data_IF_948538183057
#
_entry.id   IF_948538183057
#
_cell.length_a   1.000
_cell.length_b   1.000
_cell.length_c   1.000
_cell.angle_alpha   90.00
_cell.angle_beta   90.00
_cell.angle_gamma   90.00
#
_symmetry.space_group_name_H-M   'P 1'
#
loop_
_entity.id
_entity.type
_entity.pdbx_description
1 polymer ?
#
# COMPACT_ATOMS: atom_id res chain seq x y z
N UNK A 1 -13.06 -20.63 13.41
CA UNK A 1 -12.71 -19.77 12.81
C UNK A 1 -12.73 -18.18 13.65
N UNK A 2 -13.57 -18.09 14.29
CA UNK A 2 -13.33 -16.47 15.26
C UNK A 2 -12.42 -16.10 16.38
N UNK A 3 -11.45 -17.43 16.36
CA UNK A 3 -9.98 -16.85 17.30
C UNK A 3 -9.47 -16.25 15.98
N UNK A 4 -9.12 -17.04 15.12
CA UNK A 4 -8.10 -16.77 13.78
C UNK A 4 -8.68 -15.25 13.05
N UNK A 5 -9.98 -14.51 13.24
CA UNK A 5 -10.39 -13.27 12.38
C UNK A 5 -9.81 -12.53 13.45
N UNK A 6 -9.86 -12.28 15.15
CA UNK A 6 -9.58 -11.70 16.19
C UNK A 6 -7.49 -11.57 16.27
N UNK A 7 -7.28 -12.68 15.69
CA UNK A 7 -5.99 -12.11 15.65
C UNK A 7 -5.32 -11.61 14.44
N UNK A 8 -5.73 -11.84 13.47
CA UNK A 8 -5.97 -10.90 12.18
C UNK A 8 -5.75 -9.57 12.10
N UNK A 9 -7.25 -9.24 12.88
CA UNK A 9 -7.40 -8.00 13.05
C UNK A 9 -6.40 -7.17 14.17
N UNK A 10 -5.84 -7.78 15.19
CA UNK A 10 -5.26 -7.81 16.09
C UNK A 10 -3.73 -7.19 15.65
N UNK A 11 -3.14 -7.66 14.52
CA UNK A 11 -2.02 -7.63 13.97
C UNK A 11 -2.08 -6.55 12.88
N UNK A 12 -3.25 -5.97 11.99
CA UNK A 12 -3.32 -4.54 10.91
C UNK A 12 -3.58 -3.65 12.40
N UNK A 13 -4.54 -3.92 13.33
CA UNK A 13 -4.23 -2.51 14.15
C UNK A 13 -2.93 -2.07 15.40
N UNK A 14 -2.06 -3.11 15.50
CA UNK A 14 -1.10 -3.27 16.20
C UNK A 14 -0.29 -2.57 15.38
N UNK A 15 0.03 -3.24 14.40
CA UNK A 15 0.94 -2.30 13.23
C UNK A 15 0.67 -0.71 12.92
N UNK A 16 -0.72 -0.80 12.36
CA UNK A 16 -1.06 0.50 12.32
C UNK A 16 -0.71 1.55 13.70
N UNK A 17 -1.07 0.94 14.70
CA UNK A 17 -0.92 2.06 16.18
C UNK A 17 0.75 2.12 15.86
N UNK A 18 1.85 1.06 15.53
CA UNK A 18 3.31 0.96 15.97
C UNK A 18 3.92 2.16 14.17
N UNK A 19 3.19 2.26 13.20
CA UNK A 19 3.65 3.04 12.21
C UNK A 19 2.87 4.74 12.81
N UNK A 20 1.84 4.39 13.52
CA UNK A 20 1.43 5.97 13.92
C UNK A 20 2.35 6.66 14.65
N UNK A 21 3.62 5.94 15.10
CA UNK A 21 4.15 6.62 16.56
C UNK A 21 5.31 6.96 15.26
N UNK A 22 5.56 6.51 14.46
CA UNK A 22 6.81 7.07 13.17
C UNK A 22 6.96 9.04 13.90
N UNK A 23 5.84 9.32 13.63
CA UNK A 23 6.17 11.38 13.74
C UNK A 23 6.74 11.31 15.42
N UNK A 24 6.26 10.77 16.17
CA UNK A 24 6.72 11.02 17.40
C UNK A 24 8.15 10.58 18.28
N UNK A 25 9.04 9.74 17.35
CA UNK A 25 9.85 9.83 17.37
C UNK A 25 10.52 10.20 16.78
N UNK A 26 10.23 10.84 15.43
CA UNK A 26 11.08 11.72 14.70
C UNK A 26 11.31 13.03 15.77
N UNK A 27 10.39 13.84 16.18
CA UNK A 27 10.26 15.15 16.83
C UNK A 27 11.00 14.32 18.21
N UNK A 28 11.19 13.74 18.89
CA UNK A 28 11.91 12.92 19.77
C UNK A 28 13.27 13.01 19.44
N UNK A 29 13.79 13.12 18.10
CA UNK A 29 14.82 12.63 17.66
C UNK A 29 15.10 13.97 17.29
N UNK A 30 14.75 15.22 16.76
CA UNK A 30 14.83 16.42 16.84
C UNK A 30 14.89 17.41 17.68
N UNK A 31 14.21 16.82 18.79
CA UNK A 31 14.63 17.91 20.21
C UNK A 31 15.85 16.94 21.34
N UNK A 32 16.20 15.87 20.59
CA UNK A 32 17.88 15.41 21.28
C UNK A 32 18.70 16.22 19.84
N UNK A 33 18.39 17.04 19.56
CA UNK A 33 19.58 17.72 18.68
C UNK A 33 19.95 16.96 17.36
N UNK A 34 19.45 15.90 16.51
CA UNK A 34 19.42 15.59 15.14
C UNK A 34 18.92 16.34 14.32
N UNK A 35 19.34 16.54 13.59
CA UNK A 35 18.99 17.43 12.12
C UNK A 35 18.08 16.27 11.53
N UNK A 36 17.01 16.61 10.64
CA UNK A 36 16.44 15.94 9.40
C UNK A 36 17.36 15.10 8.56
N UNK A 37 18.30 15.38 8.07
CA UNK A 37 18.73 14.19 7.23
C UNK A 37 19.84 13.24 7.96
N UNK A 38 19.94 13.66 9.06
CA UNK A 38 20.85 12.66 10.46
C UNK A 38 20.12 11.41 10.45
N UNK A 39 18.68 11.67 11.09
CA UNK A 39 17.38 11.29 11.09
C UNK A 39 17.38 10.32 10.02
N UNK A 40 17.00 10.67 8.80
CA UNK A 40 16.87 9.70 7.57
C UNK A 40 17.55 8.54 7.68
N UNK A 41 19.32 9.02 7.83
CA UNK A 41 20.23 7.87 7.32
C UNK A 41 20.30 7.46 8.02
N UNK A 42 20.60 7.56 9.78
CA UNK A 42 20.23 6.39 10.73
C UNK A 42 19.29 5.49 10.52
N UNK A 43 17.83 5.86 10.06
CA UNK A 43 16.81 5.05 10.14
C UNK A 43 16.75 4.23 9.27
N UNK A 44 17.68 4.68 7.94
CA UNK A 44 17.77 3.49 6.65
C UNK A 44 18.33 3.01 6.67
N UNK A 45 19.82 3.35 7.26
CA UNK A 45 21.12 2.50 7.70
C UNK A 45 20.51 1.33 8.52
N UNK A 46 19.96 1.58 9.24
CA UNK A 46 19.21 0.63 10.48
C UNK A 46 18.04 -0.13 9.96
N UNK A 47 17.14 -0.28 8.88
CA UNK A 47 16.46 -0.67 8.51
C UNK A 47 16.54 -1.78 7.39
N UNK A 48 17.29 -1.06 6.82
CA UNK A 48 17.34 -1.90 4.82
C UNK A 48 18.19 -3.30 5.73
N UNK A 49 19.62 -3.77 6.63
CA UNK A 49 19.63 -4.78 6.59
C UNK A 49 18.58 -5.43 7.62
N UNK A 50 18.13 -4.87 8.29
CA UNK A 50 16.68 -5.51 8.94
C UNK A 50 15.80 -6.25 7.94
N UNK A 51 15.11 -5.59 7.40
CA UNK A 51 14.83 -6.01 5.86
C UNK A 51 14.86 -7.09 5.04
N UNK A 52 16.25 -6.92 4.84
CA UNK A 52 17.25 -8.03 4.31
C UNK A 52 17.28 -9.37 4.72
N UNK A 53 17.30 -9.39 6.23
CA UNK A 53 17.24 -10.26 6.83
C UNK A 53 16.13 -11.16 6.76
N UNK A 54 15.12 -10.08 7.54
CA UNK A 54 13.97 -10.81 6.90
C UNK A 54 13.42 -11.49 5.64
N UNK A 55 13.52 -10.93 4.17
CA UNK A 55 13.87 -11.71 3.34
C UNK A 55 14.15 -12.78 3.10
N UNK A 56 15.81 -13.02 3.27
CA UNK A 56 16.65 -13.93 3.50
C UNK A 56 15.99 -15.52 4.43
N UNK A 57 15.45 -15.06 5.51
CA UNK A 57 14.97 -16.07 6.41
C UNK A 57 13.57 -16.64 5.63
N UNK A 58 12.94 -16.24 4.76
CA UNK A 58 11.68 -16.36 4.36
C UNK A 58 11.82 -16.95 3.10
N UNK A 59 13.12 -16.22 2.58
CA UNK A 59 13.36 -16.88 1.33
C UNK A 59 14.03 -18.41 1.29
N UNK A 60 14.81 -18.21 2.38
CA UNK A 60 15.07 -19.74 2.64
C UNK A 60 13.46 -20.89 2.46
N UNK A 61 12.54 -20.78 2.61
CA UNK A 61 11.78 -21.55 2.98
C UNK A 61 10.70 -21.45 1.93
N UNK A 62 10.25 -20.38 1.12
CA UNK A 62 9.59 -20.48 -0.21
C UNK A 62 9.73 -21.24 -1.09
N UNK A 63 11.11 -21.36 -1.54
CA UNK A 63 12.21 -22.05 -2.62
C UNK A 63 11.72 -20.73 -4.06
N UNK A 64 11.27 -20.19 -4.21
CA UNK A 64 10.62 -19.36 -5.46
C UNK A 64 11.72 -18.46 -5.99
N UNK A 65 11.94 -19.16 -7.00
CA UNK A 65 13.21 -17.87 -7.66
C UNK A 65 12.97 -16.44 -7.92
N UNK A 66 14.35 -16.17 -7.14
CA UNK A 66 14.52 -14.52 -7.29
C UNK A 66 14.35 -13.52 -8.87
N UNK A 67 13.18 -13.01 -9.05
CA UNK A 67 13.17 -12.24 -10.23
C UNK A 67 13.73 -10.91 -10.26
N UNK A 68 15.37 -11.06 -11.09
CA UNK A 68 16.21 -9.79 -10.83
C UNK A 68 15.19 -8.76 -11.44
N UNK A 69 14.44 -8.94 -12.25
CA UNK A 69 14.07 -7.57 -13.25
C UNK A 69 12.88 -7.28 -12.25
N UNK A 70 12.20 -8.00 -11.91
CA UNK A 70 11.28 -7.38 -11.01
C UNK A 70 11.68 -6.23 -9.29
N UNK A 71 12.66 -7.08 -8.80
CA UNK A 71 13.57 -6.40 -7.89
C UNK A 71 13.96 -5.01 -8.39
N UNK A 72 14.78 -5.27 -9.15
CA UNK A 72 15.26 -3.42 -10.27
C UNK A 72 14.05 -2.33 -10.59
N UNK A 73 12.85 -3.09 -10.46
CA UNK A 73 11.84 -2.16 -10.78
C UNK A 73 10.96 -1.41 -9.41
N UNK A 74 11.37 -2.79 -8.14
CA UNK A 74 11.21 -2.19 -6.78
C UNK A 74 11.94 -1.84 -6.27
N UNK A 75 13.29 -1.72 -6.45
CA UNK A 75 14.19 -0.82 -6.15
C UNK A 75 13.92 0.72 -6.78
N UNK A 76 13.29 0.59 -8.08
CA UNK A 76 13.41 2.34 -8.43
C UNK A 76 12.16 2.78 -7.96
N UNK A 77 11.08 1.42 -7.77
CA UNK A 77 9.82 2.40 -6.89
C UNK A 77 10.45 2.79 -5.55
N UNK A 78 11.26 2.38 -4.75
CA UNK A 78 11.86 2.63 -3.59
C UNK A 78 12.25 4.16 -3.49
N UNK A 79 12.62 4.63 -4.84
CA UNK A 79 13.43 5.95 -4.88
C UNK A 79 12.37 6.95 -4.59
N UNK A 80 10.90 6.71 -5.05
CA UNK A 80 9.51 7.23 -4.66
C UNK A 80 9.23 7.21 -2.99
N UNK A 81 9.69 6.33 -2.47
CA UNK A 81 9.24 5.78 -1.00
C UNK A 81 10.45 6.32 -0.42
N UNK A 82 11.65 6.65 -0.59
CA UNK A 82 12.61 7.89 -0.24
C UNK A 82 12.12 8.97 -0.20
N UNK A 83 11.61 9.90 -1.27
CA UNK A 83 11.21 10.84 -1.69
C UNK A 83 10.03 11.50 -0.87
N UNK A 84 9.20 10.22 -0.67
CA UNK A 84 8.16 10.47 0.24
C UNK A 84 8.42 10.51 1.58
N UNK A 85 9.19 9.44 2.21
CA UNK A 85 9.67 9.66 3.30
C UNK A 85 10.51 10.75 3.88
N UNK A 86 11.69 11.34 3.18
CA UNK A 86 12.45 12.87 2.88
C UNK A 86 11.60 13.79 3.35
N UNK A 87 10.57 14.02 2.49
CA UNK A 87 9.74 15.38 2.66
C UNK A 87 8.71 15.04 3.66
N UNK A 88 8.10 13.90 4.47
CA UNK A 88 7.93 13.98 5.20
C UNK A 88 8.50 14.33 6.71
N UNK A 89 9.39 13.80 6.37
CA UNK A 89 10.25 14.30 7.71
C UNK A 89 10.89 15.87 7.97
N UNK A 90 11.19 16.42 6.98
CA UNK A 90 10.86 18.17 6.26
C UNK A 90 9.57 18.27 7.13
N UNK A 91 8.38 17.97 6.53
CA UNK A 91 7.27 18.26 7.09
C UNK A 91 7.05 18.14 8.44
N UNK A 92 7.48 17.24 9.33
CA UNK A 92 7.14 17.18 11.02
C UNK A 92 8.10 17.70 11.49
N UNK A 93 9.11 18.35 11.14
CA UNK A 93 10.21 19.54 11.68
C UNK A 93 9.43 20.96 11.50
N UNK A 94 8.82 21.25 10.55
CA UNK A 94 7.82 22.35 10.43
C UNK A 94 6.82 22.78 10.60
N UNK A 95 5.70 21.42 10.70
CA UNK A 95 4.37 21.71 10.84
C UNK A 95 4.02 20.74 11.90
N UNK A 96 4.83 20.10 12.81
CA UNK A 96 4.57 18.35 13.85
C UNK A 96 4.01 17.77 13.25
N UNK A 97 4.34 16.18 14.45
CA UNK A 97 3.46 15.57 13.81
C UNK A 97 2.42 14.63 13.38
N UNK A 98 1.31 15.07 13.94
CA UNK A 98 0.06 15.57 13.76
C UNK A 98 -0.81 15.63 12.63
N UNK A 99 -0.32 17.63 12.43
CA UNK A 99 -0.51 18.05 11.21
C UNK A 99 0.03 17.48 9.92
N UNK A 100 1.34 17.16 9.92
CA UNK A 100 2.02 15.84 8.75
C UNK A 100 1.48 15.29 8.29
N UNK A 101 0.71 14.29 9.33
CA UNK A 101 0.25 13.14 8.86
C UNK A 101 -0.98 12.74 8.28
N UNK A 102 -2.02 14.13 8.76
CA UNK A 102 -2.97 14.37 8.70
C UNK A 102 -3.08 14.54 7.21
N UNK A 103 -2.28 15.87 6.31
CA UNK A 103 -1.72 15.91 4.91
C UNK A 103 -1.81 15.05 4.10
N UNK A 104 -0.54 13.86 4.94
CA UNK A 104 -0.12 12.77 4.19
C UNK A 104 -1.02 11.90 3.94
N UNK A 105 -2.16 11.76 4.92
CA UNK A 105 -3.08 11.18 4.78
C UNK A 105 -4.01 11.26 3.38
N UNK A 106 -4.37 12.25 2.90
CA UNK A 106 -4.56 13.18 1.70
C UNK A 106 -4.02 12.00 0.36
N UNK A 107 -3.06 11.18 0.54
CA UNK A 107 -2.57 10.40 -0.56
C UNK A 107 -3.64 9.36 -1.56
N UNK A 108 -4.97 8.84 -0.94
CA UNK A 108 -5.60 7.90 -1.18
C UNK A 108 -6.06 8.96 -2.59
N UNK A 109 -6.36 10.14 -2.22
CA UNK A 109 -7.23 10.99 -3.52
C UNK A 109 -6.11 11.02 -4.54
N UNK A 110 -5.05 11.78 -3.98
CA UNK A 110 -3.93 11.81 -5.47
C UNK A 110 -3.71 10.19 -5.88
N UNK A 111 -4.10 9.36 -5.43
CA UNK A 111 -3.90 7.53 -5.94
C UNK A 111 -5.23 7.82 -7.15
N UNK A 112 -6.43 8.73 -6.56
CA UNK A 112 -7.91 8.27 -7.50
C UNK A 112 -7.18 9.46 -9.08
N UNK A 113 -7.27 10.59 -8.32
CA UNK A 113 -6.45 11.53 -9.57
C UNK A 113 -5.02 10.74 -10.36
N UNK A 114 -4.46 9.89 -10.22
CA UNK A 114 -3.52 9.30 -11.02
C UNK A 114 -3.93 8.57 -11.86
N UNK A 115 -5.11 7.73 -11.24
CA UNK A 115 -5.69 7.08 -11.71
C UNK A 115 -6.71 7.35 -13.03
N UNK A 116 -7.38 8.59 -12.91
CA UNK A 116 -8.05 9.14 -13.67
C UNK A 116 -7.75 9.33 -14.66
N UNK A 117 -5.82 10.35 -14.36
CA UNK A 117 -5.77 10.82 -15.67
C UNK A 117 -4.86 9.96 -16.58
N UNK A 118 -4.33 8.63 -15.84
CA UNK A 118 -4.06 7.76 -16.70
C UNK A 118 -5.28 6.84 -17.57
N UNK A 119 -6.44 7.30 -17.37
CA UNK A 119 -7.93 7.02 -18.39
C UNK A 119 -8.16 5.36 -17.38
N UNK A 120 -7.61 5.14 -16.17
CA UNK A 120 -8.44 3.88 -15.48
C UNK A 120 -9.30 3.65 -15.15
N UNK A 121 -9.77 5.00 -14.66
CA UNK A 121 -11.10 5.84 -13.98
C UNK A 121 -11.46 6.88 -14.42
N UNK A 122 -13.02 6.89 -14.29
CA UNK A 122 -13.64 8.20 -14.93
C UNK A 122 -14.44 8.74 -13.61
N UNK A 123 -13.68 9.91 -13.55
CA UNK A 123 -14.09 10.66 -12.34
C UNK A 123 -15.90 10.70 -12.20
N UNK A 124 -16.75 10.90 -11.14
CA UNK A 124 -17.89 11.37 -11.30
C UNK A 124 -18.18 12.35 -10.24
N UNK A 125 -19.00 12.70 -10.53
CA UNK A 125 -19.62 14.11 -9.68
C UNK A 125 -19.05 14.38 -8.18
N UNK A 126 -19.34 12.98 -7.46
CA UNK A 126 -19.07 12.58 -6.09
C UNK A 126 -17.31 12.39 -5.62
N UNK A 127 -16.89 12.10 -6.63
CA UNK A 127 -15.40 11.80 -6.79
C UNK A 127 -14.23 13.37 -6.70
N UNK A 128 -15.35 14.14 -7.73
CA UNK A 128 -15.02 15.58 -7.40
C UNK A 128 -15.39 16.07 -6.28
N UNK A 129 -16.42 16.00 -5.46
CA UNK A 129 -16.73 16.22 -4.55
C UNK A 129 -15.51 15.84 -3.18
N UNK A 130 -15.49 14.71 -3.19
CA UNK A 130 -14.91 13.95 -2.43
C UNK A 130 -13.32 14.71 -2.69
N UNK A 131 -12.67 14.55 -3.75
CA UNK A 131 -11.51 15.02 -3.52
C UNK A 131 -11.57 16.86 -3.16
N UNK A 132 -12.41 17.56 -3.34
CA UNK A 132 -12.85 18.84 -3.14
C UNK A 132 -12.59 18.95 -1.63
N UNK A 133 -13.27 18.29 -1.02
CA UNK A 133 -13.14 17.87 0.38
C UNK A 133 -12.27 17.67 1.01
N UNK A 134 -11.31 16.75 0.58
CA UNK A 134 -9.90 16.61 1.06
C UNK A 134 -8.61 18.07 0.95
N UNK A 135 -8.92 18.51 -0.49
CA UNK A 135 -8.39 19.74 -0.49
C UNK A 135 -8.81 20.81 0.38
N UNK A 136 -10.17 20.99 0.64
CA UNK A 136 -10.39 21.65 1.88
C UNK A 136 -9.69 21.69 2.97
N UNK A 137 -9.69 20.04 3.20
CA UNK A 137 -9.44 20.13 4.69
C UNK A 137 -8.05 20.10 5.32
N UNK A 138 -7.03 19.67 4.01
CA UNK A 138 -5.45 20.27 4.00
C UNK A 138 -5.60 21.31 4.27
N UNK A 139 -6.25 22.23 3.20
CA UNK A 139 -6.07 23.94 3.82
C UNK A 139 -6.51 24.21 4.95
N UNK A 140 -7.43 24.23 5.55
CA UNK A 140 -8.02 24.11 7.29
C UNK A 140 -6.74 23.45 7.88
N UNK A 141 -5.67 22.30 7.64
CA UNK A 141 -4.99 21.82 8.44
C UNK A 141 -3.65 22.74 8.53
N UNK A 142 -3.51 22.99 7.39
CA UNK A 142 -2.33 24.25 6.85
C UNK A 142 -2.06 25.61 7.25
N UNK A 143 -3.51 25.81 7.97
CA UNK A 143 -3.66 27.38 8.44
C UNK A 143 -3.78 27.59 9.74
N UNK A 144 -3.41 26.81 10.47
CA UNK A 144 -3.48 26.82 11.87
C UNK A 144 -4.10 28.26 12.76
N UNK A 145 -3.05 29.45 11.64
CA UNK A 145 -3.39 30.86 12.04
C UNK A 145 -4.46 31.73 11.51
N UNK A 146 -4.87 30.61 9.92
CA UNK A 146 -5.70 31.23 9.40
C UNK A 146 -5.10 32.21 8.08
N UNK A 147 -5.78 32.90 7.07
CA UNK A 147 -4.72 33.68 5.88
C UNK A 147 -3.58 34.54 5.98
N UNK A 148 -4.16 34.79 7.64
CA UNK A 148 -2.37 35.94 7.84
C UNK A 148 -1.99 34.72 8.22
N UNK A 149 -1.24 33.63 8.62
CA UNK A 149 -0.27 33.16 8.63
C UNK A 149 0.01 32.17 7.58
N UNK A 150 -0.66 32.41 6.76
CA UNK A 150 0.03 31.73 5.01
C UNK A 150 0.87 33.06 4.49
N UNK A 151 0.22 34.28 4.90
CA UNK A 151 1.43 35.65 4.20
C UNK A 151 2.71 35.58 5.08
N UNK A 152 2.33 35.34 6.02
CA UNK A 152 4.02 35.42 6.80
C UNK A 152 4.93 34.26 6.53
N UNK A 153 4.68 33.53 5.57
CA UNK A 153 5.34 32.14 4.85
C UNK A 153 5.50 31.26 5.54
N UNK A 154 4.53 30.82 6.26
CA UNK A 154 4.40 29.26 7.55
C UNK A 154 3.57 28.21 6.47
N UNK A 155 3.95 27.91 5.15
CA UNK A 155 3.30 27.13 4.09
C UNK A 155 4.34 25.61 3.83
N UNK A 156 5.74 26.19 3.67
CA UNK A 156 6.62 25.80 3.24
C UNK A 156 6.72 23.50 3.95
N UNK A 157 6.04 23.68 5.76
CA UNK A 157 5.52 22.26 6.21
C UNK A 157 4.93 21.58 5.41
N UNK A 158 3.72 22.39 5.36
CA UNK A 158 2.41 21.92 3.96
C UNK A 158 2.66 21.68 2.98
N UNK A 159 3.54 22.21 2.22
CA UNK A 159 4.27 21.94 0.61
C UNK A 159 4.97 20.53 0.80
N UNK A 160 5.85 20.17 1.86
CA UNK A 160 6.86 19.04 2.37
C UNK A 160 6.02 18.04 2.54
N UNK A 161 4.75 18.13 2.93
CA UNK A 161 3.61 16.97 3.75
C UNK A 161 2.56 16.75 2.39
N UNK A 162 2.50 17.70 1.04
CA UNK A 162 1.86 17.29 0.23
C UNK A 162 2.65 16.49 -0.97
N UNK A 163 3.99 17.08 -0.96
CA UNK A 163 4.73 16.84 -1.95
C UNK A 163 5.41 14.79 -1.07
N UNK A 164 5.28 14.83 0.07
CA UNK A 164 5.28 13.31 0.23
C UNK A 164 4.01 12.77 0.41
N UNK A 165 2.61 13.52 0.42
CA UNK A 165 1.45 12.30 0.12
C UNK A 165 1.72 12.41 -1.40
N UNK A 166 2.26 13.24 -2.41
CA UNK A 166 2.10 12.85 -3.95
C UNK A 166 3.12 11.39 -4.50
N UNK A 167 4.34 11.87 -3.36
CA UNK A 167 5.31 10.92 -3.96
C UNK A 167 4.84 9.62 -3.33
N UNK A 168 4.19 9.57 -2.29
CA UNK A 168 3.95 8.44 -1.64
C UNK A 168 2.73 7.62 -2.52
N UNK A 169 1.55 8.16 -3.56
CA UNK A 169 0.98 7.67 -3.79
C UNK A 169 1.30 7.47 -5.72
N UNK A 170 2.85 7.84 -5.62
CA UNK A 170 3.46 6.94 -6.82
C UNK A 170 3.77 5.99 -6.17
N UNK A 171 4.63 5.90 -5.71
CA UNK A 171 5.29 4.47 -4.61
C UNK A 171 4.01 3.30 -5.01
N UNK A 172 2.63 4.02 -4.29
CA UNK A 172 1.33 2.45 -4.06
C UNK A 172 0.93 2.28 -5.64
N UNK A 173 0.93 3.20 -6.42
CA UNK A 173 0.18 3.21 -8.23
C UNK A 173 1.53 1.81 -8.15
N UNK A 174 3.08 2.43 -8.27
CA UNK A 174 3.70 1.73 -9.27
C UNK A 174 3.90 0.35 -8.65
N UNK A 175 4.11 0.23 -7.51
CA UNK A 175 4.91 -0.97 -6.42
C UNK A 175 3.75 -2.73 -6.90
N UNK A 176 2.48 -2.08 -6.90
CA UNK A 176 1.72 -3.14 -7.27
C UNK A 176 1.84 -4.50 -7.82
N UNK A 177 2.65 -4.03 -9.25
CA UNK A 177 3.17 -5.45 -9.87
C UNK A 177 4.05 -6.18 -9.45
N UNK A 178 4.94 -5.41 -8.53
CA UNK A 178 6.23 -5.80 -7.96
C UNK A 178 6.03 -6.39 -6.99
N UNK A 179 5.04 -6.21 -6.05
CA UNK A 179 4.41 -6.68 -5.42
C UNK A 179 4.06 -8.07 -5.45
N UNK A 180 2.86 -8.52 -6.39
CA UNK A 180 2.78 -9.61 -6.52
C UNK A 180 3.98 -10.52 -7.36
N UNK A 181 4.86 -9.89 -8.21
CA UNK A 181 5.90 -10.62 -8.37
C UNK A 181 6.64 -11.12 -7.41
N UNK A 182 6.96 -10.52 -6.62
CA UNK A 182 8.46 -10.78 -5.28
C UNK A 182 7.87 -11.56 -3.85
N UNK A 183 6.40 -10.66 -3.71
CA UNK A 183 6.00 -11.17 -2.37
C UNK A 183 6.66 -9.78 -1.70
N UNK A 184 5.70 -9.81 -0.64
CA UNK A 184 6.09 -8.35 0.38
C UNK A 184 6.95 -8.44 0.97
N UNK A 185 7.60 -9.22 1.54
CA UNK A 185 8.99 -9.14 1.83
C UNK A 185 10.19 -9.02 1.08
N UNK A 186 10.10 -9.18 -0.05
CA UNK A 186 11.07 -9.55 -0.81
C UNK A 186 11.07 -7.98 -2.24
N UNK A 187 10.19 -7.72 -1.87
CA UNK A 187 9.65 -6.48 -2.50
C UNK A 187 10.30 -5.24 -1.87
N UNK A 188 9.56 -5.27 -0.19
CA UNK A 188 9.90 -4.31 1.26
C UNK A 188 11.62 -4.27 1.80
N UNK A 189 11.96 -5.21 0.75
CA UNK A 189 14.02 -5.32 1.05
C UNK A 189 14.22 -4.76 -0.39
N UNK A 190 13.69 -4.89 -1.56
CA UNK A 190 14.62 -4.43 -2.56
C UNK A 190 13.95 -2.79 -2.68
N UNK A 191 12.68 -2.22 -2.40
CA UNK A 191 12.41 -0.92 -2.15
C UNK A 191 13.06 -0.33 -0.78
N UNK A 192 13.66 -1.08 -0.03
CA UNK A 192 14.67 -0.53 0.92
C UNK A 192 16.12 0.29 0.21
N UNK A 193 16.38 -1.02 -0.62
CA UNK A 193 17.76 -0.63 -1.01
C UNK A 193 17.74 0.30 -2.44
N UNK A 194 16.33 0.69 -2.36
CA UNK A 194 15.97 1.60 -3.74
C UNK A 194 16.05 3.16 -3.17
N UNK A 195 15.12 2.85 -1.74
CA UNK A 195 15.73 4.26 -0.72
C UNK A 195 17.09 4.85 -0.18
N UNK A 196 17.67 3.52 -0.24
CA UNK A 196 18.58 3.69 0.81
C UNK A 196 20.02 4.16 -0.90
N UNK A 197 19.60 3.86 -2.18
CA UNK A 197 20.22 4.57 -3.31
C UNK A 197 19.65 5.87 -3.42
N UNK A 198 18.23 6.26 -3.43
CA UNK A 198 17.76 7.98 -2.88
C UNK A 198 18.57 8.53 -2.18
N UNK A 199 18.83 8.03 -0.89
CA UNK A 199 19.40 8.98 -0.13
C UNK A 199 21.46 8.62 -0.33
N UNK A 200 21.86 8.25 -0.81
CA UNK A 200 23.39 8.48 -1.59
C UNK A 200 23.09 9.34 -2.44
N UNK A 201 22.04 9.42 -3.23
CA UNK A 201 22.38 10.08 -4.59
C UNK A 201 22.08 11.73 -3.87
N UNK A 202 20.94 11.93 -2.80
CA UNK A 202 20.72 12.81 -2.48
C UNK A 202 21.95 13.49 -1.34
N UNK A 203 22.98 12.71 -0.59
CA UNK A 203 23.95 12.64 0.28
C UNK A 203 24.29 13.87 0.15
N UNK A 204 25.16 14.46 -0.98
CA UNK A 204 26.03 15.80 -0.98
C UNK A 204 24.96 16.96 -0.88
N UNK A 205 23.54 16.62 -1.53
CA UNK A 205 23.04 17.72 -0.43
C UNK A 205 22.84 18.40 0.48
N UNK A 206 22.38 16.94 1.05
CA UNK A 206 22.36 17.27 2.60
C UNK A 206 23.14 17.31 3.51
N UNK A 207 24.70 16.85 3.31
CA UNK A 207 26.06 16.65 3.98
C UNK A 207 26.08 18.45 3.94
N UNK A 208 26.01 19.01 2.82
CA UNK A 208 26.65 20.74 2.63
C UNK A 208 25.67 21.40 3.60
N UNK A 209 24.82 21.37 4.30
CA UNK A 209 23.53 21.53 4.85
C UNK A 209 23.36 21.33 6.32
N UNK A 210 23.70 20.37 6.49
CA UNK A 210 24.20 20.37 7.96
C UNK A 210 24.82 18.48 8.34
N UNK A 211 26.06 18.34 9.01
CA UNK A 211 26.99 17.53 9.35
C UNK A 211 25.96 16.46 10.25
N UNK A 212 26.19 15.44 10.08
CA UNK A 212 25.62 13.93 10.48
C UNK A 212 26.18 14.26 11.84
N UNK A 213 25.14 14.46 12.41
CA UNK A 213 24.92 14.24 14.56
C UNK A 213 23.91 13.14 15.02
N UNK A 214 24.62 12.51 15.43
CA UNK A 214 24.61 11.48 16.01
C UNK A 214 24.61 11.68 17.84
N UNK A 215 23.37 11.72 18.62
CA UNK A 215 23.34 12.23 19.97
C UNK A 215 22.99 11.09 20.59
N UNK A 216 23.42 10.49 22.05
CA UNK A 216 23.28 9.73 22.40
C UNK A 216 22.03 8.71 22.58
N UNK A 217 21.10 9.87 23.01
CA UNK A 217 19.49 9.94 22.91
C UNK A 217 18.78 9.63 21.91
N UNK A 218 19.21 10.49 20.58
CA UNK A 218 18.92 10.14 19.13
C UNK A 218 19.10 8.79 18.49
N UNK A 219 19.99 8.30 19.42
CA UNK A 219 20.28 6.96 18.85
C UNK A 219 19.49 5.95 19.02
N UNK A 220 18.71 6.74 20.41
CA UNK A 220 17.61 5.36 20.87
C UNK A 220 16.77 5.85 19.70
N UNK A 221 15.75 7.03 19.85
CA UNK A 221 14.61 7.38 19.10
C UNK A 221 14.46 6.83 17.88
N UNK A 222 15.56 7.08 16.78
CA UNK A 222 15.88 6.48 15.67
C UNK A 222 16.27 5.13 15.45
N UNK A 223 16.36 4.13 16.44
CA UNK A 223 16.60 2.75 16.93
C UNK A 223 15.29 2.29 16.93
N UNK A 224 14.41 2.89 18.09
CA UNK A 224 12.97 2.56 18.31
C UNK A 224 12.10 2.79 16.82
N UNK A 225 12.51 4.16 16.21
CA UNK A 225 12.07 4.56 14.49
C UNK A 225 12.39 3.38 13.83
N UNK A 226 13.65 2.43 13.75
CA UNK A 226 14.09 1.75 12.65
C UNK A 226 12.51 0.94 13.19
N UNK A 227 13.05 -0.43 13.95
CA UNK A 227 12.68 -1.28 14.92
C UNK A 227 11.19 -0.92 14.65
N UNK A 228 10.78 -0.12 15.42
CA UNK A 228 8.82 -0.49 16.17
C UNK A 228 8.05 0.22 15.14
N UNK A 229 8.64 1.17 14.42
CA UNK A 229 7.95 1.98 13.43
C UNK A 229 7.69 1.97 12.44
N UNK A 230 9.04 0.72 11.92
CA UNK A 230 9.40 0.19 10.23
C UNK A 230 9.22 -0.85 10.26
N UNK A 231 10.35 -1.82 10.79
CA UNK A 231 10.50 -3.21 9.92
C UNK A 231 9.55 -3.83 10.95
N UNK A 232 9.36 -3.84 12.44
CA UNK A 232 8.20 -4.64 12.91
C UNK A 232 6.77 -4.10 12.11
N UNK A 233 6.13 -3.34 12.52
CA UNK A 233 4.94 -3.14 12.00
C UNK A 233 4.78 -3.61 10.82
N UNK A 234 5.66 -3.24 9.65
CA UNK A 234 5.66 -3.84 8.38
C UNK A 234 5.43 -5.33 8.10
N UNK A 235 6.07 -6.03 8.95
CA UNK A 235 6.02 -7.56 8.88
C UNK A 235 4.38 -8.21 9.02
N UNK A 236 4.24 -7.00 11.01
CA UNK A 236 2.75 -7.58 11.09
C UNK A 236 1.59 -6.98 10.65
N UNK A 237 1.57 -5.87 9.55
CA UNK A 237 0.98 -5.53 8.63
C UNK A 237 0.80 -6.44 7.56
N UNK A 238 1.56 -6.83 7.03
CA UNK A 238 1.37 -7.88 5.66
C UNK A 238 1.20 -9.33 6.48
N UNK A 239 1.48 -10.12 7.43
CA UNK A 239 0.22 -11.04 7.97
C UNK A 239 -1.00 -10.59 8.53
N UNK A 240 -1.46 -9.38 9.01
CA UNK A 240 -2.90 -8.84 8.69
C UNK A 240 -3.38 -9.02 7.82
N UNK A 241 -2.82 -8.46 6.70
CA UNK A 241 -3.73 -8.27 5.20
C UNK A 241 -3.48 -10.25 4.68
N UNK A 242 -2.43 -10.42 4.84
CA UNK A 242 -2.30 -11.93 4.68
C UNK A 242 -3.99 -12.54 4.85
N UNK A 243 -4.46 -12.31 6.54
CA UNK A 243 -5.17 -13.30 6.88
C UNK A 243 -6.81 -12.32 6.76
N UNK A 244 -6.80 -10.64 7.01
CA UNK A 244 -7.70 -9.72 6.43
C UNK A 244 -8.31 -9.65 5.26
N UNK A 245 -7.39 -9.99 4.41
CA UNK A 245 -7.39 -9.33 2.86
C UNK A 245 -7.09 -7.56 3.44
N UNK A 246 -6.71 -7.32 2.16
CA UNK A 246 -6.33 -5.89 1.87
C UNK A 246 -7.11 -5.20 1.90
N UNK A 247 -8.55 -5.19 1.68
CA UNK A 247 -9.19 -4.29 1.99
C UNK A 247 -10.26 -4.00 3.73
N UNK A 248 -10.19 -5.20 4.27
CA UNK A 248 -10.33 -4.81 5.26
C UNK A 248 -9.29 -4.54 6.30
N UNK A 249 -8.06 -4.82 5.84
CA UNK A 249 -6.77 -4.15 6.89
C UNK A 249 -6.50 -2.63 6.02
N UNK A 250 -6.70 -2.11 5.13
CA UNK A 250 -6.92 -0.87 4.40
C UNK A 250 -7.86 0.21 5.33
N UNK A 251 -9.09 -0.23 6.04
CA UNK A 251 -10.05 0.16 6.76
C UNK A 251 -9.91 0.45 7.96
N UNK A 252 -8.94 -0.57 8.22
CA UNK A 252 -8.59 -0.27 9.50
C UNK A 252 -7.37 0.41 9.87
N UNK A 253 -6.83 0.66 9.09
CA UNK A 253 -5.05 1.26 8.48
C UNK A 253 -6.04 2.93 8.86
N UNK A 254 -6.98 3.26 9.01
CA UNK A 254 -7.51 4.78 8.81
C UNK A 254 -7.55 5.21 9.95
N UNK A 255 -7.48 4.52 11.27
CA UNK A 255 -7.29 5.38 12.77
C UNK A 255 -6.16 5.53 12.43
N UNK A 256 -5.22 5.36 11.91
CA UNK A 256 -3.63 5.82 11.69
C UNK A 256 -3.41 7.45 12.34
N UNK A 257 -4.40 7.91 11.29
CA UNK A 257 -4.11 9.34 11.70
C UNK A 257 -4.52 10.08 13.15
N UNK A 258 -5.54 9.43 13.93
CA UNK A 258 -6.30 9.65 14.97
C UNK A 258 -5.32 9.47 16.17
N UNK A 259 -4.23 8.38 15.92
CA UNK A 259 -3.36 7.68 16.47
C UNK A 259 -2.60 8.82 16.72
N UNK A 260 -1.33 8.87 15.78
CA UNK A 260 -0.88 10.20 15.40
C UNK A 260 -0.88 11.19 16.33
N UNK A 261 -2.30 12.10 16.29
CA UNK A 261 -2.77 13.21 16.45
C UNK A 261 -2.90 13.06 18.03
N UNK A 262 -3.60 12.49 18.58
CA UNK A 262 -3.90 12.02 20.03
C UNK A 262 -2.17 11.47 20.82
N UNK A 263 -1.60 10.66 20.03
CA UNK A 263 -0.32 10.49 21.07
C UNK A 263 0.60 12.01 20.44
N UNK A 264 0.59 13.05 19.68
CA UNK A 264 1.43 14.47 19.65
C UNK A 264 0.87 15.18 20.58
N UNK A 265 -0.33 15.00 20.91
CA UNK A 265 -0.71 15.85 22.06
C UNK A 265 -0.80 15.62 23.28
N UNK A 266 -0.86 14.06 23.50
CA UNK A 266 -0.18 13.68 25.04
C UNK A 266 1.05 13.85 25.42
N UNK A 267 2.14 12.89 24.41
CA UNK A 267 3.28 13.20 24.54
C UNK A 267 4.50 13.96 24.07
N UNK A 268 3.77 14.93 22.94
CA UNK A 268 4.57 15.79 22.87
C UNK A 268 4.43 17.32 23.04
N UNK A 269 3.10 17.18 23.63
CA UNK A 269 2.45 18.47 23.79
C UNK A 269 1.45 19.43 22.58
N UNK A 270 1.88 19.17 21.33
CA UNK A 270 1.39 19.92 20.32
C UNK A 270 -0.15 20.13 20.56
N UNK A 271 -0.11 21.36 20.95
CA UNK A 271 -1.65 21.51 20.70
C UNK A 271 -2.08 22.17 19.33
N UNK A 272 -3.27 21.52 19.27
CA UNK A 272 -4.45 21.37 17.79
C UNK A 272 -5.19 22.35 17.99
N UNK A 273 -5.16 23.43 16.86
CA UNK A 273 -6.36 24.15 16.63
C UNK A 273 -7.96 23.80 16.49
N UNK A 274 -8.67 24.57 16.69
CA UNK A 274 -9.90 23.75 16.38
C UNK A 274 -10.24 23.76 14.68
N UNK A 275 -9.73 24.56 14.30
CA UNK A 275 -9.38 24.64 12.74
C UNK A 275 -8.57 23.11 12.34
N UNK A 276 -7.89 22.96 12.69
CA UNK A 276 -6.71 21.82 12.23
C UNK A 276 -7.90 20.86 12.44
N UNK A 277 -8.57 20.81 14.13
CA UNK A 277 -9.09 19.58 13.85
C UNK A 277 -10.44 19.62 12.59
N UNK A 278 -11.26 20.33 12.64
CA UNK A 278 -12.09 20.36 11.95
C UNK A 278 -11.41 20.03 10.36
N UNK A 279 -10.18 20.67 9.95
CA UNK A 279 -9.59 19.83 8.66
C UNK A 279 -9.34 18.37 8.77
N UNK A 280 -8.96 18.29 9.84
CA UNK A 280 -8.16 16.82 9.66
C UNK A 280 -9.50 15.91 10.15
N UNK A 281 -10.84 16.23 10.63
CA UNK A 281 -11.95 15.39 10.43
C UNK A 281 -12.89 15.25 8.67
N UNK A 282 -12.19 16.49 8.63
CA UNK A 282 -12.99 16.76 6.65
C UNK A 282 -11.73 15.92 5.92
N UNK A 283 -10.58 15.41 6.21
CA UNK A 283 -9.63 14.55 5.53
C UNK A 283 -9.98 13.46 5.31
N UNK A 284 -10.08 13.09 6.62
CA UNK A 284 -10.79 11.53 6.72
C UNK A 284 -11.75 11.34 6.65
N UNK A 285 -12.75 11.70 6.66
CA UNK A 285 -14.22 11.49 5.81
C UNK A 285 -14.50 11.65 4.80
N UNK A 286 -13.34 12.22 3.90
CA UNK A 286 -13.40 12.65 2.48
C UNK A 286 -12.79 11.03 2.08
N UNK A 287 -11.88 10.74 3.15
CA UNK A 287 -11.02 9.07 2.64
C UNK A 287 -12.26 8.13 3.12
N UNK A 288 -12.54 7.84 4.20
CA UNK A 288 -13.22 7.34 4.65
C UNK A 288 -14.29 6.87 3.01
N UNK A 289 -15.18 7.78 3.05
CA UNK A 289 -15.97 8.07 2.27
C UNK A 289 -15.76 6.88 0.46
N UNK A 290 -14.34 7.52 0.38
CA UNK A 290 -13.39 7.55 -0.89
C UNK A 290 -13.17 5.81 -0.96
N UNK A 291 -13.14 5.48 0.03
CA UNK A 291 -12.42 3.90 0.55
C UNK A 291 -13.79 2.72 0.38
N UNK A 292 -14.74 3.14 1.28
CA UNK A 292 -15.83 2.44 1.66
C UNK A 292 -16.37 2.18 0.24
N UNK A 293 -16.46 3.53 -1.01
CA UNK A 293 -16.76 2.93 -2.65
C UNK A 293 -16.43 2.21 -3.64
N UNK A 294 -14.82 2.46 -3.59
CA UNK A 294 -14.05 1.73 -3.84
C UNK A 294 -13.80 0.33 -4.05
N UNK A 295 -14.20 -0.20 -2.80
CA UNK A 295 -14.39 -1.43 -2.32
C UNK A 295 -15.70 -1.75 -2.65
N UNK A 296 -16.63 -0.97 -3.06
CA UNK A 296 -18.33 -1.73 -3.35
C UNK A 296 -18.16 -1.74 -4.60
N UNK A 297 -17.95 -0.97 -5.35
CA UNK A 297 -17.68 -0.67 -6.88
C UNK A 297 -17.00 -1.69 -6.97
N UNK A 298 -15.80 -2.69 -6.36
CA UNK A 298 -14.67 -3.88 -7.04
C UNK A 298 -16.05 -4.84 -6.81
N UNK A 299 -16.65 -4.76 -5.82
CA UNK A 299 -17.67 -6.31 -5.00
C UNK A 299 -18.84 -6.02 -6.68
N UNK A 300 -19.02 -5.46 -6.90
CA UNK A 300 -20.16 -4.85 -7.61
C UNK A 300 -19.95 -5.66 -9.42
N UNK A 301 -18.79 -4.62 -9.29
CA UNK A 301 -18.17 -5.50 -10.52
C UNK A 301 -17.46 -7.19 -11.01
N UNK A 302 -17.30 -7.41 -9.60
CA UNK A 302 -16.92 -8.89 -9.80
C UNK A 302 -18.12 -9.68 -10.11
N UNK A 303 -19.28 -9.24 -9.03
CA UNK A 303 -20.12 -10.17 -9.07
C UNK A 303 -21.14 -10.30 -10.36
N UNK A 304 -21.09 -9.04 -11.27
CA UNK A 304 -21.18 -8.92 -12.21
C UNK A 304 -20.47 -9.78 -13.44
N UNK A 305 -19.42 -10.23 -13.10
CA UNK A 305 -18.58 -10.80 -13.99
C UNK A 305 -18.73 -12.58 -13.47
N UNK A 306 -18.92 -12.66 -12.48
CA UNK A 306 -19.55 -14.08 -12.25
C UNK A 306 -21.01 -14.40 -12.66
N UNK A 307 -21.70 -13.73 -12.39
CA UNK A 307 -23.28 -13.94 -13.16
C UNK A 307 -23.27 -14.01 -14.97
N UNK A 308 -22.14 -13.44 -15.46
CA UNK A 308 -21.76 -13.25 -16.74
C UNK A 308 -21.31 -14.94 -17.10
N UNK A 309 -21.11 -15.26 -16.02
CA UNK A 309 -20.01 -16.75 -16.44
C UNK A 309 -20.98 -18.03 -15.99
N UNK A 310 -22.19 -17.70 -15.54
CA UNK A 310 -23.00 -18.86 -15.11
C UNK A 310 -24.11 -18.95 -16.36
N UNK A 311 -23.85 -17.89 -17.45
CA UNK A 311 -24.93 -17.84 -18.53
C UNK A 311 -24.52 -17.90 -19.74
N UNK A 312 -23.92 -19.48 -19.56
CA UNK A 312 -23.85 -20.53 -21.24
C UNK A 312 -24.98 -21.53 -21.02
N UNK A 313 -26.05 -21.59 -21.82
CA UNK A 313 -26.92 -22.52 -21.34
C UNK A 313 -26.67 -23.73 -22.40
N UNK A 314 -26.25 -24.78 -21.41
CA UNK A 314 -26.23 -25.98 -21.69
C UNK A 314 -27.25 -26.56 -22.79
N UNK A 315 -27.18 -26.39 -23.98
CA UNK A 315 -28.35 -26.24 -25.18
C UNK A 315 -28.23 -27.59 -24.84
N UNK A 316 -29.27 -28.71 -24.95
CA UNK A 316 -29.64 -30.19 -24.95
C UNK A 316 -29.77 -30.37 -26.61
N UNK A 317 -28.26 -30.65 -27.52
CA UNK A 317 -28.37 -30.96 -28.59
C UNK A 317 -29.46 -32.49 -28.46
N UNK A 318 -30.66 -32.18 -28.84
CA UNK A 318 -31.48 -33.34 -29.48
C UNK A 318 -30.93 -33.81 -30.63
N UNK A 319 -31.20 -35.14 -30.53
CA UNK A 319 -30.69 -36.44 -31.23
C UNK A 319 -31.54 -36.16 -32.45
N UNK A 320 -30.58 -35.88 -33.95
CA UNK A 320 -31.41 -36.24 -34.93
C UNK A 320 -30.90 -37.83 -35.46
N UNK A 321 -32.02 -38.37 -35.81
CA UNK A 321 -31.90 -40.00 -36.41
C UNK A 321 -31.27 -39.64 -37.70
N UNK A 322 -30.34 -40.42 -38.39
CA UNK A 322 -30.73 -41.13 -39.63
C UNK A 322 -29.51 -41.53 -40.18
N UNK A 323 -28.37 -42.35 -39.75
CA UNK A 323 -27.67 -43.27 -41.61
C UNK A 323 -27.77 -44.85 -41.50
N UNK A 324 -28.53 -45.33 -42.03
CA UNK A 324 -28.26 -46.36 -41.95
C UNK A 324 -27.87 -47.55 -43.61
N UNK A 325 -26.88 -47.80 -43.77
CA UNK A 325 -26.17 -48.61 -44.52
C UNK A 325 -24.72 -48.78 -44.47
N UNK A 326 -24.31 -49.81 -44.63
CA UNK A 326 -24.33 -51.25 -45.14
C UNK A 326 -22.82 -51.86 -45.11
N UNK A 327 -22.77 -53.09 -44.77
CA UNK A 327 -21.81 -54.16 -45.52
C UNK A 327 -21.18 -55.43 -44.63
N UNK A 328 -21.37 -56.15 -43.96
CA UNK A 328 -20.88 -57.67 -44.33
C UNK A 328 -19.48 -57.99 -43.60
N UNK A 329 -19.77 -58.95 -42.37
CA UNK A 329 -19.18 -60.21 -42.32
C UNK A 329 -17.67 -59.78 -41.55
N UNK A 330 -17.45 -60.54 -40.19
CA UNK A 330 -17.74 -61.84 -40.10
C UNK A 330 -17.60 -62.21 -38.41
N UNK A 331 -17.95 -63.20 -38.49
CA UNK A 331 -18.11 -64.72 -37.23
C UNK A 331 -16.78 -64.45 -36.54
N UNK A 332 -16.33 -64.42 -34.87
CA UNK A 332 -15.93 -65.62 -34.68
C UNK A 332 -16.13 -65.30 -33.14
N UNK A 333 -16.68 -66.30 -32.15
CA UNK A 333 -17.03 -66.51 -30.65
C UNK A 333 -15.44 -65.94 -30.07
N UNK A 334 -15.39 -66.02 -28.77
CA UNK A 334 -15.63 -66.42 -27.26
C UNK A 334 -15.62 -64.84 -26.04
N UNK A 335 -16.68 -65.45 -24.92
CA UNK A 335 -16.40 -64.91 -23.55
C UNK A 335 -15.73 -63.67 -23.19
N UNK A 336 -16.32 -63.18 -22.63
CA UNK A 336 -15.90 -61.80 -21.54
C UNK A 336 -16.47 -60.54 -21.49
N UNK A 337 -17.86 -60.39 -20.08
CA UNK A 337 -18.09 -59.42 -20.12
C UNK A 337 -17.39 -58.23 -19.84
N UNK A 338 -18.25 -57.29 -20.44
CA UNK A 338 -17.54 -56.03 -19.89
C UNK A 338 -18.41 -54.85 -19.17
N UNK A 339 -18.32 -54.67 -17.87
CA UNK A 339 -19.16 -53.26 -17.12
C UNK A 339 -18.57 -52.06 -17.77
N UNK A 340 -19.36 -51.01 -18.27
CA UNK A 340 -18.84 -49.61 -18.96
C UNK A 340 -18.67 -49.02 -17.83
N UNK A 341 -17.37 -48.64 -18.71
CA UNK A 341 -16.30 -47.48 -18.47
C UNK A 341 -17.10 -46.17 -18.21
N UNK A 342 -17.09 -45.37 -16.82
CA UNK A 342 -17.24 -44.01 -17.32
C UNK A 342 -16.39 -42.72 -17.73
N UNK A 343 -17.13 -42.16 -18.44
CA UNK A 343 -16.58 -41.43 -19.38
C UNK A 343 -16.18 -40.17 -18.67
N UNK A 344 -14.55 -39.95 -18.57
CA UNK A 344 -14.12 -38.79 -17.88
C UNK A 344 -14.47 -37.85 -18.67
N UNK A 345 -14.95 -36.42 -17.43
CA UNK A 345 -15.32 -34.99 -17.87
C UNK A 345 -13.98 -34.14 -17.94
N UNK A 346 -13.39 -34.60 -18.91
CA UNK A 346 -12.17 -33.36 -20.01
C UNK A 346 -12.82 -31.82 -19.15
N UNK A 347 -12.81 -31.38 -18.30
CA UNK A 347 -12.96 -29.91 -18.29
C UNK A 347 -11.69 -29.31 -18.97
N UNK A 348 -11.36 -29.27 -20.48
CA UNK A 348 -10.42 -28.36 -21.04
C UNK A 348 -10.97 -27.19 -21.45
N UNK A 349 -11.24 -26.05 -20.55
CA UNK A 349 -11.54 -25.25 -20.88
C UNK A 349 -11.30 -23.42 -19.65
N UNK A 350 -9.42 -23.61 -19.35
CA UNK A 350 -9.82 -22.85 -18.05
C UNK A 350 -9.20 -21.39 -19.08
N UNK A 351 -9.97 -20.45 -19.39
CA UNK A 351 -9.24 -19.61 -20.17
C UNK A 351 -8.59 -18.34 -18.94
N UNK A 352 -7.38 -18.43 -19.31
CA UNK A 352 -6.54 -17.15 -18.54
C UNK A 352 -7.08 -16.14 -18.71
N UNK A 353 -7.15 -15.09 -16.97
CA UNK A 353 -7.25 -14.11 -17.33
C UNK A 353 -7.14 -13.23 -17.91
N UNK A 354 -7.72 -12.17 -18.60
CA UNK A 354 -6.51 -11.39 -19.85
C UNK A 354 -5.63 -10.07 -19.15
N UNK A 355 -5.71 -10.15 -18.06
CA UNK A 355 -4.63 -8.94 -17.63
C UNK A 355 -2.95 -9.69 -16.85
N UNK A 356 -2.90 -11.23 -17.31
CA UNK A 356 -1.97 -11.65 -17.29
C UNK A 356 -1.40 -12.04 -18.73
N UNK A 357 -1.49 -11.78 -19.52
CA UNK A 357 -1.23 -11.78 -21.15
C UNK A 357 -0.48 -10.36 -21.03
N UNK A 358 0.74 -10.81 -20.85
CA UNK A 358 1.96 -9.67 -20.87
C UNK A 358 1.61 -9.08 -22.54
N UNK A 359 1.65 -7.91 -23.39
CA UNK A 359 2.23 -7.65 -24.77
C UNK A 359 3.26 -7.87 -25.15
N UNK A 360 3.43 -8.96 -25.65
CA UNK A 360 4.54 -9.26 -26.68
C UNK A 360 4.34 -7.72 -27.74
N UNK A 361 5.36 -7.11 -27.74
CA UNK A 361 5.53 -6.27 -29.12
C UNK A 361 7.23 -6.40 -29.33
N UNK A 362 7.89 -5.95 -30.65
CA UNK A 362 8.60 -6.68 -31.61
C UNK A 362 9.82 -7.06 -30.57
#
# INVERSE_FOLDING_TARGET
METGDRQARGYVMGATAMFAFKGIFAVLAYRSGMSVPSVLVWRILLATPLFWLGAALVGRRNGTPWNRKAAFYASLTGVAFFLAAASDFFAIQHIGAGASRVILFSFPAFILGFESLIGRHQLRGLDVAVLLGAWLGIALVALPHGLSGFLHGHWSGALWALASAVSYSVFLVSSQRQLALLGSLRFTAAAQSGAAVGLLVSWPFFASHAPLSLTSPGLGWVGAMALFSTVLPTFLMFEGIRRTGASKASLMALIGPAITVSAAWLLLGERFTSLQACGAALVVSSVLVHQRRSTRRRETTNDARIGTNDETPCDPQVGSRDEMKSGRSESAVTSGSPTPANPAITCTGASTPKWLRSPRFP
#
